data_IF_025184595517
#
_entry.id   IF_025184595517
#
_cell.length_a   1.000
_cell.length_b   1.000
_cell.length_c   1.000
_cell.angle_alpha   90.00
_cell.angle_beta   90.00
_cell.angle_gamma   90.00
#
_symmetry.space_group_name_H-M   'P 1'
#
loop_
_entity.id
_entity.type
_entity.pdbx_description
1 polymer ?
#
# COMPACT_ATOMS: atom_id res chain seq x y z
N UNK A 1 6.31 15.01 -18.83
CA UNK A 1 7.54 14.29 -18.10
C UNK A 1 8.73 13.87 -19.37
N UNK A 2 8.39 13.93 -20.21
CA UNK A 2 9.79 13.93 -21.48
C UNK A 2 10.78 15.26 -20.87
N UNK A 3 10.35 16.32 -20.73
CA UNK A 3 10.98 17.63 -20.15
C UNK A 3 11.82 17.31 -19.12
N UNK A 4 11.35 17.04 -18.48
CA UNK A 4 11.89 17.13 -16.64
C UNK A 4 13.07 16.26 -16.35
N UNK A 5 13.27 15.22 -17.49
CA UNK A 5 14.69 14.15 -17.40
C UNK A 5 15.86 15.01 -18.15
N UNK A 6 16.62 15.93 -17.96
CA UNK A 6 18.07 16.13 -18.21
C UNK A 6 19.09 15.11 -18.20
N UNK A 7 18.93 14.81 -19.45
CA UNK A 7 20.34 14.16 -19.77
C UNK A 7 21.56 13.36 -18.49
N UNK A 8 21.13 12.67 -17.65
CA UNK A 8 21.99 13.04 -16.30
C UNK A 8 23.23 11.66 -16.95
N UNK A 9 24.77 12.45 -16.71
CA UNK A 9 26.15 11.39 -16.93
C UNK A 9 26.32 10.40 -16.06
N UNK A 10 24.92 9.79 -14.96
CA UNK A 10 25.83 8.85 -14.27
C UNK A 10 24.98 7.44 -14.94
N UNK A 11 25.75 6.39 -14.15
CA UNK A 11 24.97 4.45 -14.55
C UNK A 11 23.68 4.44 -14.13
N UNK A 12 22.89 5.26 -13.44
CA UNK A 12 21.72 4.30 -12.59
C UNK A 12 20.91 4.61 -13.73
N UNK A 13 19.65 3.91 -13.70
CA UNK A 13 18.29 3.88 -14.72
C UNK A 13 17.69 4.52 -14.00
N UNK A 14 16.88 5.70 -15.00
CA UNK A 14 15.74 6.22 -13.67
C UNK A 14 14.71 5.09 -13.21
N UNK A 15 14.61 4.14 -13.27
CA UNK A 15 14.14 2.98 -12.27
C UNK A 15 14.66 2.57 -11.10
N UNK A 16 15.98 2.82 -10.85
CA UNK A 16 16.62 2.89 -9.52
C UNK A 16 16.66 4.24 -9.24
N UNK A 17 16.08 5.04 -10.06
CA UNK A 17 16.30 6.59 -9.44
C UNK A 17 14.92 6.81 -8.87
N UNK A 18 13.60 6.37 -9.60
CA UNK A 18 12.34 5.76 -8.52
C UNK A 18 12.33 5.67 -7.39
N UNK A 19 13.18 4.27 -7.42
CA UNK A 19 13.89 3.71 -5.65
C UNK A 19 14.29 4.92 -4.41
N UNK A 20 15.27 5.70 -5.33
CA UNK A 20 15.97 6.79 -4.57
C UNK A 20 15.07 7.64 -3.92
N UNK A 21 14.42 8.01 -4.88
CA UNK A 21 13.17 9.45 -4.60
C UNK A 21 12.38 8.95 -4.01
N UNK A 22 11.77 7.42 -4.06
CA UNK A 22 10.56 6.92 -3.02
C UNK A 22 11.46 7.13 -1.45
N UNK A 23 12.65 6.49 -1.08
CA UNK A 23 13.20 6.04 0.07
C UNK A 23 13.66 7.49 0.88
N UNK A 24 14.00 8.47 0.38
CA UNK A 24 14.05 9.47 0.51
C UNK A 24 13.20 10.44 0.99
N UNK A 25 11.95 10.22 0.38
CA UNK A 25 11.17 11.37 0.05
C UNK A 25 9.91 11.51 1.71
N UNK A 26 9.21 12.53 2.45
CA UNK A 26 9.16 12.60 3.57
C UNK A 26 7.65 11.70 3.16
N UNK A 27 6.90 11.64 2.39
CA UNK A 27 5.41 10.15 3.29
C UNK A 27 6.27 8.98 3.45
N UNK A 28 7.10 8.77 2.78
CA UNK A 28 7.92 7.45 2.92
C UNK A 28 8.50 7.30 4.35
N UNK A 29 9.00 8.17 4.82
CA UNK A 29 9.50 8.12 6.21
C UNK A 29 8.48 8.62 7.02
N UNK A 30 7.41 9.01 6.72
CA UNK A 30 6.40 9.08 7.86
C UNK A 30 5.41 7.62 8.07
N UNK A 31 5.83 6.27 7.11
CA UNK A 31 5.00 4.89 7.39
C UNK A 31 6.25 4.30 8.69
N UNK A 32 7.14 5.06 9.18
CA UNK A 32 7.93 4.69 10.31
C UNK A 32 6.88 4.65 11.70
N UNK A 33 5.88 5.80 11.45
CA UNK A 33 4.77 5.88 13.01
C UNK A 33 3.60 5.48 12.23
N UNK A 34 3.79 5.19 11.11
CA UNK A 34 1.91 4.26 11.58
C UNK A 34 2.19 2.70 11.47
N UNK A 35 0.69 2.27 11.90
CA UNK A 35 0.75 0.64 12.13
C UNK A 35 0.57 0.03 11.10
N UNK A 36 0.87 -1.09 11.05
CA UNK A 36 0.73 -2.13 10.26
C UNK A 36 -0.34 -2.79 10.44
N UNK A 37 -0.84 -3.78 11.90
CA UNK A 37 -1.16 -4.40 12.37
C UNK A 37 -1.43 -3.91 13.82
N UNK A 38 -0.66 -4.21 14.39
CA UNK A 38 -0.36 -4.44 15.83
C UNK A 38 0.33 -2.68 16.60
N UNK A 39 -0.76 -2.60 17.50
CA UNK A 39 0.08 -1.20 18.23
C UNK A 39 1.68 -0.99 18.32
N UNK A 40 2.37 0.26 18.05
CA UNK A 40 3.57 0.24 18.17
C UNK A 40 3.94 0.36 19.56
N UNK A 41 4.17 -0.83 19.99
CA UNK A 41 4.41 -1.00 21.43
C UNK A 41 6.16 -0.51 21.78
N UNK A 42 6.39 0.23 22.47
CA UNK A 42 7.60 0.46 23.16
C UNK A 42 8.66 -0.24 23.49
N UNK A 43 8.10 -1.68 23.97
CA UNK A 43 8.87 -3.15 24.62
C UNK A 43 9.22 -3.95 23.68
N UNK A 44 8.66 -4.40 22.23
CA UNK A 44 8.72 -5.45 21.83
C UNK A 44 8.55 -5.20 20.33
N UNK A 45 9.83 -5.50 19.44
CA UNK A 45 9.75 -5.04 17.79
C UNK A 45 8.05 -5.71 17.21
N UNK A 46 7.38 -5.09 16.48
CA UNK A 46 6.43 -5.35 15.73
C UNK A 46 6.79 -4.81 14.37
N UNK A 47 6.30 -5.22 13.16
CA UNK A 47 6.76 -4.51 12.12
C UNK A 47 5.48 -3.07 11.67
N UNK A 48 6.29 -1.94 11.27
CA UNK A 48 5.15 -1.16 10.97
C UNK A 48 5.25 -0.97 9.55
N UNK A 49 4.90 0.02 8.98
CA UNK A 49 4.33 0.67 7.86
C UNK A 49 5.93 0.55 6.83
N UNK A 50 6.52 1.41 7.74
CA UNK A 50 8.35 1.38 6.95
C UNK A 50 9.15 0.15 6.67
N UNK A 51 9.27 -0.56 7.73
CA UNK A 51 9.79 -1.69 7.89
C UNK A 51 9.05 -2.91 7.00
N UNK A 52 7.62 -3.02 7.25
CA UNK A 52 6.71 -3.69 5.80
C UNK A 52 6.92 -3.35 4.35
N UNK A 53 6.97 -2.49 4.27
CA UNK A 53 7.10 -1.71 2.98
C UNK A 53 8.50 -1.77 2.32
N UNK A 54 10.11 -1.96 3.35
CA UNK A 54 11.00 -2.49 2.79
C UNK A 54 11.15 -4.19 2.66
N UNK A 55 10.67 -4.92 3.34
CA UNK A 55 10.79 -6.68 3.35
C UNK A 55 9.52 -6.18 1.97
N UNK A 56 8.56 -5.69 1.74
CA UNK A 56 8.25 -6.20 0.50
C UNK A 56 8.93 -5.89 -0.68
N UNK A 57 9.40 -4.77 -0.50
CA UNK A 57 10.58 -4.05 -1.36
C UNK A 57 11.97 -5.50 -2.13
N UNK A 58 11.98 -6.05 -0.68
CA UNK A 58 13.17 -7.36 -0.85
C UNK A 58 12.23 -8.27 -1.66
N UNK A 59 11.65 -8.49 -1.43
CA UNK A 59 10.95 -9.68 -1.80
C UNK A 59 10.45 -9.33 -3.71
N UNK A 60 9.44 -8.14 -3.37
CA UNK A 60 9.18 -7.66 -4.66
C UNK A 60 10.26 -7.89 -6.28
N UNK A 61 11.79 -7.38 -5.43
CA UNK A 61 12.60 -7.20 -6.09
C UNK A 61 13.12 -8.90 -6.81
N UNK A 62 13.34 -9.71 -5.57
CA UNK A 62 13.66 -11.45 -5.88
C UNK A 62 12.68 -11.75 -6.97
N UNK A 63 11.00 -11.50 -6.85
CA UNK A 63 10.21 -11.68 -7.35
C UNK A 63 10.54 -11.60 -9.05
N UNK A 64 10.67 -10.33 -9.27
CA UNK A 64 11.55 -9.63 -10.58
C UNK A 64 12.50 -10.06 -11.33
N UNK A 65 12.94 -10.42 -10.29
CA UNK A 65 14.59 -10.76 -11.18
C UNK A 65 14.10 -12.15 -11.58
N UNK A 66 14.05 -12.72 -10.75
CA UNK A 66 13.58 -14.55 -11.40
C UNK A 66 12.75 -14.36 -12.67
N UNK A 67 11.42 -13.59 -12.28
CA UNK A 67 10.76 -13.61 -13.30
C UNK A 67 11.40 -13.22 -15.07
N UNK A 68 12.07 -12.06 -14.69
CA UNK A 68 13.27 -11.80 -15.63
C UNK A 68 14.35 -12.54 -16.52
N UNK A 69 14.65 -13.11 -15.15
CA UNK A 69 15.23 -14.53 -15.54
C UNK A 69 14.70 -15.25 -16.41
N UNK A 70 13.64 -15.71 -16.01
CA UNK A 70 12.89 -16.88 -16.75
C UNK A 70 12.29 -15.85 -18.07
N UNK A 71 11.69 -15.11 -18.49
CA UNK A 71 11.55 -14.42 -19.41
C UNK A 71 12.75 -14.61 -20.42
N UNK A 72 13.38 -13.75 -19.98
CA UNK A 72 15.13 -13.55 -20.82
C UNK A 72 15.64 -15.22 -21.58
N UNK A 73 15.27 -16.49 -20.73
CA UNK A 73 15.45 -17.87 -21.24
C UNK A 73 14.51 -18.25 -22.27
N UNK A 74 13.07 -17.71 -22.02
CA UNK A 74 12.05 -18.01 -23.03
C UNK A 74 12.17 -17.12 -24.32
N UNK A 75 12.21 -15.79 -23.88
CA UNK A 75 12.51 -15.04 -25.17
C UNK A 75 14.24 -14.43 -25.29
N UNK A 76 14.69 -14.96 -25.97
CA UNK A 76 16.40 -14.23 -25.81
C UNK A 76 16.15 -13.04 -26.37
N UNK A 77 15.54 -12.62 -27.50
CA UNK A 77 15.49 -11.30 -28.56
C UNK A 77 15.38 -10.70 -28.21
N UNK A 78 15.03 -10.68 -26.45
CA UNK A 78 14.08 -9.35 -25.69
C UNK A 78 15.54 -9.09 -24.69
N UNK A 79 16.75 -9.50 -25.04
CA UNK A 79 18.27 -9.23 -24.32
C UNK A 79 18.82 -7.79 -24.28
N UNK A 80 18.42 -7.05 -24.80
CA UNK A 80 18.98 -5.78 -25.08
C UNK A 80 17.33 -4.72 -24.82
N UNK A 81 16.50 -5.52 -24.31
CA UNK A 81 15.37 -4.71 -23.66
C UNK A 81 15.19 -4.18 -22.42
N UNK A 82 14.65 -3.51 -21.23
CA UNK A 82 14.22 -3.05 -20.29
C UNK A 82 14.05 -4.44 -18.76
N UNK A 83 13.93 -5.29 -19.81
CA UNK A 83 13.09 -6.57 -18.88
C UNK A 83 14.16 -7.00 -17.83
N UNK A 84 15.34 -6.40 -17.77
CA UNK A 84 16.71 -6.69 -16.67
C UNK A 84 15.80 -5.88 -15.54
N UNK A 85 15.38 -4.79 -15.46
CA UNK A 85 15.43 -3.93 -14.75
C UNK A 85 13.60 -4.52 -14.17
N UNK A 86 13.13 -4.93 -14.31
CA UNK A 86 12.08 -5.63 -13.55
C UNK A 86 11.83 -5.56 -11.89
N UNK A 87 13.05 -5.79 -11.84
CA UNK A 87 13.49 -6.34 -10.13
C UNK A 87 13.36 -4.68 -9.67
N UNK A 88 14.08 -3.80 -10.33
CA UNK A 88 14.30 -2.15 -10.37
C UNK A 88 12.99 -1.54 -9.86
N UNK A 89 11.57 -1.88 -11.22
CA UNK A 89 10.85 -1.57 -10.98
C UNK A 89 9.65 -2.07 -9.96
N UNK A 90 9.30 -3.18 -9.61
CA UNK A 90 8.42 -3.86 -8.72
C UNK A 90 9.08 -3.38 -7.44
N UNK A 91 10.71 -3.48 -7.29
CA UNK A 91 11.09 -2.79 -5.86
C UNK A 91 10.48 -1.64 -5.49
N UNK A 92 10.56 -1.07 -6.14
CA UNK A 92 10.36 0.71 -6.07
C UNK A 92 8.71 0.76 -5.93
N UNK A 93 7.70 0.35 -6.70
CA UNK A 93 6.60 0.20 -6.44
C UNK A 93 6.07 -0.72 -5.33
N UNK A 94 7.06 -1.86 -4.74
CA UNK A 94 6.86 -2.42 -3.29
C UNK A 94 6.87 -1.11 -2.45
N UNK A 95 7.71 -0.16 -2.54
CA UNK A 95 8.28 0.80 -1.59
C UNK A 95 6.74 1.71 -1.37
N UNK A 96 6.10 2.04 -2.32
CA UNK A 96 5.21 2.91 -2.38
C UNK A 96 3.78 2.68 -2.57
N UNK A 97 3.69 1.02 -2.52
CA UNK A 97 1.99 0.59 -2.24
C UNK A 97 1.50 0.96 -1.14
N UNK A 98 2.19 1.47 -0.07
CA UNK A 98 1.19 1.69 0.96
C UNK A 98 1.68 2.86 2.48
N UNK A 99 2.18 4.14 0.54
CA UNK A 99 2.45 5.47 0.93
C UNK A 99 0.51 6.08 0.96
N UNK A 100 -0.14 5.79 0.45
CA UNK A 100 -1.80 6.17 0.99
C UNK A 100 -2.50 6.29 2.25
N UNK A 101 -1.94 5.03 2.61
CA UNK A 101 -2.94 4.59 4.04
C UNK A 101 -2.51 5.56 4.57
N UNK A 102 -3.93 5.64 5.54
CA UNK A 102 -4.19 7.12 6.75
C UNK A 102 -3.63 6.66 7.69
N UNK A 103 -3.46 7.48 8.52
CA UNK A 103 -3.00 7.22 10.39
C UNK A 103 -4.33 6.05 10.68
N UNK A 104 -3.25 5.08 11.20
CA UNK A 104 -4.56 3.86 11.72
C UNK A 104 -5.05 2.66 10.68
N UNK A 105 -4.15 2.44 9.40
CA UNK A 105 -4.34 1.89 8.15
C UNK A 105 -6.04 1.98 7.58
N UNK A 106 -6.64 0.73 7.66
CA UNK A 106 -7.91 0.20 7.38
C UNK A 106 -8.68 1.21 8.05
N UNK A 107 -8.83 1.56 9.70
CA UNK A 107 -9.69 1.95 10.55
C UNK A 107 -9.74 3.39 9.96
N UNK A 108 -8.44 3.56 9.89
CA UNK A 108 -8.43 5.22 8.95
C UNK A 108 -9.07 5.45 7.49
N UNK A 109 -9.12 4.45 6.63
CA UNK A 109 -9.92 4.69 5.28
C UNK A 109 -11.18 4.74 5.88
N UNK A 110 -11.64 3.43 6.78
CA UNK A 110 -12.82 3.04 7.31
C UNK A 110 -13.62 4.62 7.55
N UNK A 111 -12.31 5.00 8.37
CA UNK A 111 -13.65 6.67 9.15
C UNK A 111 -13.98 7.29 8.03
N UNK A 112 -12.80 7.64 7.08
CA UNK A 112 -12.73 8.17 6.01
C UNK A 112 -14.35 7.92 5.41
N UNK A 113 -14.31 6.96 4.68
CA UNK A 113 -15.40 6.66 3.76
C UNK A 113 -16.69 6.81 4.41
N UNK A 114 -16.73 6.58 6.13
CA UNK A 114 -18.10 6.49 6.85
C UNK A 114 -17.90 7.98 7.27
N UNK A 115 -17.50 8.58 7.42
CA UNK A 115 -17.92 10.37 7.62
C UNK A 115 -18.57 10.52 6.36
N UNK A 116 -18.36 10.20 5.20
CA UNK A 116 -19.27 10.70 3.92
C UNK A 116 -20.44 9.94 3.90
N UNK A 117 -20.07 8.30 3.99
CA UNK A 117 -21.70 8.03 3.39
C UNK A 117 -22.34 7.72 4.81
N UNK A 118 -22.08 8.20 5.96
CA UNK A 118 -23.10 7.83 7.36
C UNK A 118 -23.14 8.91 8.32
N UNK A 119 -21.94 9.73 7.79
CA UNK A 119 -21.82 10.81 9.08
C UNK A 119 -22.16 12.30 8.50
N UNK A 120 -21.31 13.26 9.26
CA UNK A 120 -22.12 14.31 9.07
C UNK A 120 -21.26 15.44 7.73
N UNK A 121 -20.63 14.36 6.76
CA UNK A 121 -20.17 14.66 5.68
C UNK A 121 -20.96 14.15 4.43
N UNK A 122 -22.56 13.42 5.14
CA UNK A 122 -23.65 13.44 4.29
C UNK A 122 -24.36 14.61 3.81
N UNK A 123 -24.01 15.74 4.40
CA UNK A 123 -24.42 17.29 3.81
C UNK A 123 -24.46 17.71 3.08
N UNK A 124 -23.10 17.32 2.32
CA UNK A 124 -22.31 17.33 1.19
C UNK A 124 -22.42 16.82 0.06
N UNK A 125 -23.54 15.73 -0.19
CA UNK A 125 -23.61 15.22 -1.43
C UNK A 125 -24.58 15.79 -2.20
N UNK A 126 -24.74 16.97 -1.78
CA UNK A 126 -26.10 17.82 -2.68
C UNK A 126 -25.28 18.81 -3.45
N UNK A 127 -23.98 19.34 -2.84
CA UNK A 127 -22.72 20.32 -3.31
C UNK A 127 -21.14 19.80 -4.08
N UNK A 128 -21.36 18.06 -4.53
CA UNK A 128 -20.66 17.55 -5.16
C UNK A 128 -21.14 16.40 -6.46
N UNK A 129 -20.57 16.43 -7.36
CA UNK A 129 -21.18 15.59 -8.31
C UNK A 129 -20.78 14.31 -7.84
N UNK A 130 -21.72 12.90 -8.22
CA UNK A 130 -21.99 11.82 -8.46
C UNK A 130 -20.61 11.15 -8.54
N UNK A 131 -19.37 11.50 -9.32
CA UNK A 131 -18.42 10.82 -8.87
C UNK A 131 -17.15 11.41 -7.83
N UNK A 132 -17.18 12.52 -7.43
CA UNK A 132 -16.30 13.09 -6.70
C UNK A 132 -16.96 12.26 -5.25
N UNK A 133 -17.98 11.86 -5.25
CA UNK A 133 -18.73 11.53 -4.23
C UNK A 133 -18.51 10.30 -3.88
N UNK A 134 -18.22 9.60 -4.92
CA UNK A 134 -17.82 8.05 -5.07
C UNK A 134 -16.53 7.92 -4.39
N UNK A 135 -15.26 8.98 -5.12
CA UNK A 135 -14.35 9.29 -4.48
C UNK A 135 -14.15 9.29 -3.46
N UNK A 136 -15.12 9.72 -2.06
CA UNK A 136 -15.10 10.28 -1.00
C UNK A 136 -15.75 8.98 0.09
N UNK A 137 -17.11 8.43 -0.34
CA UNK A 137 -17.58 7.97 -0.12
C UNK A 137 -17.10 6.10 -0.09
N UNK A 138 -16.12 5.87 -1.18
CA UNK A 138 -15.00 5.10 -1.09
C UNK A 138 -13.64 5.36 -0.90
N UNK A 139 -13.15 6.04 0.01
CA UNK A 139 -11.42 6.78 -0.17
C UNK A 139 -11.02 5.33 0.12
N UNK A 140 -9.88 5.34 -0.62
CA UNK A 140 -9.21 3.96 -0.18
C UNK A 140 -7.23 4.35 -0.56
N UNK A 141 -6.82 3.69 -0.21
CA UNK A 141 -5.46 4.46 0.49
C UNK A 141 -4.89 3.83 -1.08
N UNK A 142 -4.65 2.64 -1.87
CA UNK A 142 -3.76 2.76 -3.15
C UNK A 142 -4.27 3.85 -4.46
N UNK A 143 -5.05 3.85 -3.96
CA UNK A 143 -5.85 5.41 -4.98
C UNK A 143 -4.99 6.74 -4.37
N UNK A 144 -4.98 6.96 -3.11
CA UNK A 144 -4.07 7.85 -2.46
C UNK A 144 -2.80 7.54 -2.73
N UNK A 145 -2.20 6.51 -2.54
CA UNK A 145 -0.47 6.47 -3.08
C UNK A 145 -0.53 6.75 -4.26
N UNK A 146 -1.42 6.70 -5.66
CA UNK A 146 -0.99 7.11 -6.71
C UNK A 146 -1.18 8.75 -6.65
N UNK A 147 -2.33 9.11 -6.24
CA UNK A 147 -1.94 10.26 -5.73
C UNK A 147 -1.03 11.01 -5.03
N UNK A 148 -0.79 10.47 -4.32
CA UNK A 148 0.27 11.32 -3.87
C UNK A 148 1.64 11.16 -4.27
N UNK A 149 1.61 10.29 -5.53
CA UNK A 149 3.01 10.27 -6.32
C UNK A 149 3.06 11.32 -7.55
N UNK A 150 2.10 11.32 -7.80
CA UNK A 150 1.43 12.47 -9.38
C UNK A 150 1.04 13.45 -9.19
N UNK A 151 0.11 13.57 -8.01
CA UNK A 151 -0.28 14.92 -7.55
C UNK A 151 0.98 16.30 -7.62
N UNK A 152 0.56 17.49 -8.20
CA UNK A 152 1.09 18.59 -7.93
C UNK A 152 1.01 19.38 -6.80
N UNK A 153 1.27 18.86 -5.52
CA UNK A 153 1.24 19.90 -4.53
C UNK A 153 1.85 21.76 -4.73
N UNK A 154 0.98 21.86 -3.64
CA UNK A 154 1.88 23.21 -3.91
C UNK A 154 3.19 23.58 -3.24
N UNK A 155 4.37 24.78 -4.34
CA UNK A 155 5.30 24.49 -3.87
C UNK A 155 6.06 23.11 -4.41
N UNK A 156 5.78 22.70 -5.17
CA UNK A 156 6.50 21.45 -5.72
C UNK A 156 6.66 21.77 -7.34
N UNK A 157 7.58 20.59 -7.87
CA UNK A 157 7.71 21.56 -9.60
C UNK A 157 6.68 20.21 -9.76
N UNK A 158 6.33 20.41 -11.20
CA UNK A 158 5.02 20.06 -12.76
C UNK A 158 5.55 18.30 -12.13
N UNK A 159 4.85 17.38 -12.06
CA UNK A 159 4.73 15.65 -12.34
C UNK A 159 4.97 15.17 -10.99
N UNK A 160 4.87 16.21 -9.74
CA UNK A 160 4.68 15.24 -8.44
C UNK A 160 6.02 14.67 -8.38
N UNK A 161 6.18 13.73 -8.06
CA UNK A 161 7.60 12.87 -7.83
C UNK A 161 8.54 12.44 -8.95
N UNK A 162 7.54 12.39 -9.92
CA UNK A 162 8.56 12.33 -11.35
C UNK A 162 8.96 10.88 -12.09
N UNK A 163 7.97 10.54 -11.07
CA UNK A 163 8.14 8.61 -11.72
C UNK A 163 8.31 8.22 -12.55
N UNK A 164 8.56 7.32 -13.23
CA UNK A 164 8.41 6.36 -14.08
C UNK A 164 7.29 6.11 -14.58
N UNK A 165 6.55 5.96 -15.66
CA UNK A 165 5.50 4.88 -16.04
C UNK A 165 5.23 3.74 -15.64
N UNK A 166 6.14 2.61 -15.73
CA UNK A 166 5.99 1.08 -15.32
C UNK A 166 5.78 1.39 -13.95
N UNK A 167 6.53 2.32 -13.44
CA UNK A 167 6.78 2.01 -11.17
C UNK A 167 5.21 2.27 -10.91
N UNK A 168 4.69 3.77 -11.95
CA UNK A 168 3.48 4.40 -10.94
C UNK A 168 2.26 3.46 -11.72
N UNK A 169 2.60 2.83 -13.27
CA UNK A 169 1.53 1.69 -13.61
C UNK A 169 1.22 0.72 -12.44
N UNK A 170 2.36 0.28 -11.95
CA UNK A 170 2.98 -1.07 -11.28
C UNK A 170 2.45 -0.98 -9.99
N UNK A 171 1.78 -0.06 -9.59
CA UNK A 171 1.32 0.17 -7.74
C UNK A 171 -0.41 0.39 -7.90
N UNK A 172 -0.83 0.77 -9.48
CA UNK A 172 -2.42 0.53 -9.76
C UNK A 172 -2.73 -0.72 -9.63
N UNK A 173 -3.61 -0.97 -8.17
CA UNK A 173 -3.87 -2.43 -7.87
C UNK A 173 -5.41 -2.93 -9.04
N UNK A 174 -5.95 -1.46 -8.75
CA UNK A 174 -7.57 -1.74 -9.49
C UNK A 174 -7.46 -0.68 -10.31
N UNK A 175 -7.06 -0.79 -11.31
CA UNK A 175 -7.30 0.10 -12.16
C UNK A 175 -8.52 0.69 -12.92
N UNK A 176 -9.30 1.17 -12.01
CA UNK A 176 -10.58 1.36 -12.66
C UNK A 176 -11.07 2.95 -11.50
N UNK A 177 -11.85 3.15 -11.82
CA UNK A 177 -12.99 4.76 -11.09
C UNK A 177 -13.36 4.37 -10.10
N UNK A 178 -13.67 5.03 -8.98
CA UNK A 178 -14.57 4.76 -7.84
C UNK A 178 -15.93 4.57 -7.78
N UNK A 179 -16.43 5.25 -9.02
CA UNK A 179 -17.64 4.08 -9.72
C UNK A 179 -17.66 2.86 -10.20
N UNK A 180 -16.48 1.98 -9.60
CA UNK A 180 -16.54 0.81 -9.62
C UNK A 180 -16.28 -0.15 -8.42
N UNK A 181 -15.85 0.99 -7.75
CA UNK A 181 -15.39 0.20 -5.74
C UNK A 181 -16.27 -0.85 -5.46
N UNK A 182 -17.60 -0.83 -5.65
CA UNK A 182 -18.50 -1.86 -5.61
C UNK A 182 -18.18 -1.61 -3.67
N UNK A 183 -18.96 -3.31 -2.92
CA UNK A 183 -18.74 -3.11 -1.91
C UNK A 183 -17.69 -3.41 -1.12
N UNK A 184 -16.25 -3.84 -1.90
CA UNK A 184 -15.20 -4.02 -1.07
C UNK A 184 -14.31 -2.34 -1.24
N UNK A 185 -15.15 -1.31 -2.19
CA UNK A 185 -14.23 0.10 -1.53
C UNK A 185 -13.04 0.22 -2.33
N UNK A 186 -13.00 -0.64 -2.86
CA UNK A 186 -11.69 -0.47 -4.02
C UNK A 186 -11.49 -0.07 -4.99
N UNK A 187 -10.78 1.02 -5.53
CA UNK A 187 -10.17 1.33 -6.92
C UNK A 187 -8.77 2.12 -6.95
N UNK A 188 -7.94 2.81 -8.00
CA UNK A 188 -7.01 2.56 -8.31
C UNK A 188 -6.56 4.28 -8.47
N UNK A 189 -7.03 5.24 -8.97
CA UNK A 189 -7.39 6.83 -9.09
C UNK A 189 -8.33 7.75 -8.82
N UNK A 190 -8.18 7.95 -8.11
CA UNK A 190 -9.70 9.72 -7.71
C UNK A 190 -9.67 10.28 -9.02
N UNK A 191 -11.38 11.00 -9.35
CA UNK A 191 -11.55 11.64 -10.36
C UNK A 191 -10.43 12.59 -10.78
N UNK A 192 -9.65 13.01 -9.72
CA UNK A 192 -8.59 14.25 -10.33
C UNK A 192 -7.51 13.97 -10.48
N UNK A 193 -7.00 12.37 -10.46
CA UNK A 193 -5.69 11.52 -11.40
C UNK A 193 -6.24 10.78 -12.64
N UNK A 194 -7.35 10.55 -12.62
CA UNK A 194 -7.76 10.20 -13.96
C UNK A 194 -7.31 10.58 -15.02
N UNK A 195 -6.91 11.49 -15.27
CA UNK A 195 -6.21 11.73 -16.84
C UNK A 195 -5.30 11.94 -16.69
N UNK A 196 -4.26 11.61 -15.50
CA UNK A 196 -2.49 10.90 -15.09
C UNK A 196 -2.98 10.01 -15.55
N UNK A 197 -3.70 8.92 -15.24
CA UNK A 197 -3.67 7.30 -15.42
C UNK A 197 -4.13 6.91 -16.51
N UNK A 198 -4.97 7.40 -17.07
CA UNK A 198 -5.34 7.38 -18.96
C UNK A 198 -3.92 7.72 -19.62
N UNK A 199 -3.25 8.90 -19.48
CA UNK A 199 -2.00 9.14 -20.01
C UNK A 199 -0.88 8.00 -19.70
N UNK A 200 -0.78 7.60 -18.90
CA UNK A 200 0.37 5.88 -18.09
C UNK A 200 -0.20 5.07 -18.88
N UNK A 201 -1.26 4.71 -19.23
CA UNK A 201 -2.01 3.67 -19.77
C UNK A 201 -2.07 3.54 -21.08
N UNK A 202 -2.02 4.94 -21.77
CA UNK A 202 -1.87 5.56 -23.10
C UNK A 202 -0.74 4.61 -23.66
N UNK A 203 0.42 5.32 -23.23
CA UNK A 203 1.65 5.67 -23.32
C UNK A 203 1.98 3.78 -23.25
N UNK A 204 1.83 3.22 -22.16
CA UNK A 204 2.57 1.65 -21.75
C UNK A 204 1.60 0.72 -22.44
N UNK A 205 1.02 0.84 -23.27
CA UNK A 205 -0.47 0.03 -24.28
C UNK A 205 -1.43 -0.73 -23.27
N UNK A 206 -1.28 -0.43 -22.06
CA UNK A 206 -2.61 -1.10 -20.98
C UNK A 206 -3.88 -0.97 -21.26
N UNK A 207 -4.45 -2.36 -21.60
CA UNK A 207 -5.68 -2.36 -22.27
C UNK A 207 -6.76 -2.04 -21.93
N UNK A 208 -7.39 -0.99 -21.96
CA UNK A 208 -8.69 -0.52 -21.74
C UNK A 208 -10.04 -0.93 -21.70
N UNK A 209 -10.56 -1.99 -20.85
CA UNK A 209 -11.75 -2.62 -20.46
C UNK A 209 -13.26 -2.25 -21.02
N UNK A 210 -12.85 -0.66 -20.57
CA UNK A 210 -14.41 -0.26 -20.53
C UNK A 210 -14.60 0.57 -22.28
N UNK A 211 -16.06 0.79 -22.14
CA UNK A 211 -15.98 1.42 -23.25
C UNK A 211 -16.12 3.06 -23.11
N UNK A 212 -15.88 3.76 -24.27
CA UNK A 212 -16.04 5.29 -24.17
C UNK A 212 -17.13 6.16 -23.42
N UNK A 213 -18.41 5.48 -23.33
CA UNK A 213 -19.20 6.41 -22.35
C UNK A 213 -19.29 5.56 -20.98
N UNK A 214 -18.80 4.56 -20.58
CA UNK A 214 -18.76 3.82 -19.42
C UNK A 214 -17.46 4.33 -18.66
N UNK A 215 -17.59 4.09 -16.96
CA UNK A 215 -16.57 4.41 -15.82
C UNK A 215 -15.47 4.08 -16.20
N UNK A 216 -14.13 4.33 -16.26
CA UNK A 216 -13.00 3.98 -16.79
C UNK A 216 -12.55 2.81 -15.80
N UNK A 217 -12.47 1.13 -17.06
CA UNK A 217 -11.29 0.28 -16.55
C UNK A 217 -10.62 0.19 -17.36
N UNK A 218 -9.04 -0.41 -16.94
CA UNK A 218 -8.14 -1.05 -17.41
C UNK A 218 -7.70 -2.85 -17.21
N UNK A 219 -7.36 -2.90 -18.05
CA UNK A 219 -6.86 -4.24 -17.35
C UNK A 219 -5.31 -4.11 -16.20
N UNK A 220 -4.88 -5.26 -15.44
CA UNK A 220 -4.00 -5.06 -14.48
C UNK A 220 -2.60 -4.99 -15.25
N UNK A 221 -1.89 -3.84 -14.77
CA UNK A 221 -0.21 -3.81 -15.54
C UNK A 221 0.03 -4.84 -15.17
N UNK A 222 1.33 -5.95 -15.64
CA UNK A 222 1.58 -7.40 -15.41
C UNK A 222 2.33 -7.31 -14.35
N UNK A 223 3.27 -5.90 -13.88
CA UNK A 223 4.23 -5.83 -12.73
C UNK A 223 3.44 -5.66 -11.85
N UNK A 224 2.22 -5.40 -11.69
CA UNK A 224 1.11 -5.39 -10.59
C UNK A 224 0.67 -6.63 -9.70
N UNK A 225 0.76 -7.93 -10.22
CA UNK A 225 0.80 -8.98 -10.03
C UNK A 225 2.30 -9.65 -8.80
N UNK A 226 2.84 -8.75 -9.58
CA UNK A 226 4.32 -9.43 -8.39
C UNK A 226 4.42 -8.45 -7.28
N UNK A 227 4.19 -6.87 -7.74
CA UNK A 227 4.01 -5.87 -6.04
C UNK A 227 2.87 -6.68 -4.96
N UNK A 228 1.44 -6.94 -6.07
CA UNK A 228 0.70 -7.66 -4.73
C UNK A 228 1.30 -9.02 -4.01
N UNK A 229 2.23 -10.12 -5.14
CA UNK A 229 2.51 -10.83 -4.48
C UNK A 229 3.67 -11.01 -3.43
N UNK A 230 4.19 -9.99 -3.89
CA UNK A 230 5.48 -9.46 -2.65
C UNK A 230 4.48 -8.95 -1.17
N UNK A 231 3.87 -8.27 -1.33
CA UNK A 231 3.02 -7.77 -0.01
C UNK A 231 1.51 -9.32 0.38
N UNK A 232 1.61 -10.14 -0.07
CA UNK A 232 0.75 -10.84 0.67
C UNK A 232 1.73 -11.95 1.08
N UNK A 233 2.98 -12.70 0.90
CA UNK A 233 3.82 -12.99 1.03
C UNK A 233 4.64 -12.82 2.19
N UNK A 234 5.03 -11.05 2.54
CA UNK A 234 5.32 -10.45 3.38
C UNK A 234 3.95 -10.79 4.57
N UNK A 235 3.11 -9.81 4.38
CA UNK A 235 1.80 -9.40 5.52
C UNK A 235 1.47 -10.48 6.31
N UNK A 236 1.50 -12.18 5.55
CA UNK A 236 0.93 -13.19 5.90
C UNK A 236 2.24 -13.49 6.88
N UNK A 237 3.37 -13.91 6.05
CA UNK A 237 4.49 -14.19 7.31
C UNK A 237 4.94 -13.07 8.53
N UNK A 238 4.89 -12.21 7.82
CA UNK A 238 5.79 -11.00 9.32
C UNK A 238 4.61 -10.89 10.25
N UNK A 239 2.87 -11.03 10.24
CA UNK A 239 1.89 -11.05 10.68
C UNK A 239 2.01 -12.48 11.79
N UNK A 240 2.28 -13.63 11.70
CA UNK A 240 2.83 -14.78 12.42
C UNK A 240 3.68 -14.35 12.79
N UNK A 241 4.98 -14.00 12.46
CA UNK A 241 6.34 -13.79 13.32
C UNK A 241 5.65 -12.61 14.55
N UNK A 242 5.05 -11.50 13.71
CA UNK A 242 5.02 -10.90 15.37
C UNK A 242 3.95 -11.30 16.52
N UNK A 243 3.25 -12.19 15.57
CA UNK A 243 2.47 -12.78 16.72
C UNK A 243 2.93 -14.06 17.84
N UNK A 244 3.88 -14.27 17.02
CA UNK A 244 4.88 -15.04 17.85
C UNK A 244 5.81 -14.43 19.06
N UNK A 245 6.32 -13.28 18.38
CA UNK A 245 6.67 -11.97 19.46
C UNK A 245 5.78 -11.41 20.59
N UNK A 246 4.47 -11.11 20.13
CA UNK A 246 3.63 -11.23 21.21
C UNK A 246 3.18 -12.31 21.62
N UNK A 247 3.85 -13.25 22.01
CA UNK A 247 2.85 -14.30 22.89
C UNK A 247 1.46 -14.74 22.28
N UNK A 248 1.06 -14.64 21.29
CA UNK A 248 -0.45 -14.51 20.54
C UNK A 248 -0.16 -16.03 20.19
N UNK A 249 0.66 -16.13 19.65
CA UNK A 249 1.20 -17.42 18.92
C UNK A 249 2.26 -18.49 19.79
N UNK A 250 2.93 -19.53 20.13
CA UNK A 250 3.78 -20.18 20.78
C UNK A 250 4.78 -20.24 20.08
N UNK A 251 5.73 -21.00 20.12
CA UNK A 251 6.95 -21.33 19.47
C UNK A 251 6.78 -22.25 18.35
N UNK A 252 6.09 -23.31 19.30
CA UNK A 252 5.65 -24.74 18.66
C UNK A 252 4.53 -24.81 17.77
N UNK A 253 3.43 -24.05 17.68
CA UNK A 253 2.30 -23.46 16.95
C UNK A 253 3.12 -22.76 15.47
N UNK A 254 4.29 -21.90 16.12
CA UNK A 254 4.59 -20.80 14.85
C UNK A 254 5.56 -21.32 13.89
N UNK A 255 6.24 -22.48 14.50
CA UNK A 255 7.10 -23.69 13.68
C UNK A 255 6.07 -24.37 13.06
N UNK A 256 5.36 -25.44 13.57
CA UNK A 256 4.25 -25.98 13.12
C UNK A 256 3.61 -24.99 11.62
N UNK A 257 3.19 -24.10 11.66
CA UNK A 257 2.19 -23.79 10.71
C UNK A 257 3.46 -23.16 9.73
N UNK A 258 4.89 -22.94 10.04
CA UNK A 258 5.83 -22.85 9.06
C UNK A 258 6.00 -23.86 8.22
N UNK A 259 6.80 -25.26 9.14
CA UNK A 259 6.86 -26.64 8.53
C UNK A 259 5.86 -26.88 7.74
N UNK A 260 4.51 -26.66 7.52
CA UNK A 260 3.26 -27.28 6.82
C UNK A 260 3.93 -26.77 5.14
N UNK A 261 4.61 -25.85 4.67
CA UNK A 261 5.24 -25.28 3.68
C UNK A 261 6.20 -26.51 2.71
N UNK A 262 6.68 -27.43 3.55
CA UNK A 262 7.65 -28.16 3.04
C UNK A 262 7.61 -29.60 3.00
N UNK A 263 8.31 -30.46 2.24
CA UNK A 263 8.23 -31.98 2.33
C UNK A 263 9.12 -32.47 3.24
N UNK A 264 8.82 -33.83 3.17
CA UNK A 264 9.44 -34.50 4.48
C UNK A 264 11.14 -34.17 4.51
N UNK A 265 11.42 -34.27 3.28
CA UNK A 265 13.40 -34.06 3.08
C UNK A 265 13.50 -32.97 3.35
N UNK A 266 13.04 -31.65 2.92
CA UNK A 266 13.44 -30.49 3.77
C UNK A 266 12.95 -30.26 5.03
N UNK A 267 11.81 -30.75 5.71
CA UNK A 267 11.44 -30.44 7.16
C UNK A 267 12.91 -31.69 7.87
N UNK A 268 13.00 -32.36 7.41
CA UNK A 268 14.30 -32.97 8.28
C UNK A 268 15.96 -31.85 8.31
N UNK A 269 15.82 -31.39 6.73
CA UNK A 269 17.09 -30.26 7.19
C UNK A 269 16.89 -29.32 7.82
N UNK A 270 15.27 -28.75 7.75
CA UNK A 270 15.14 -27.89 8.59
C UNK A 270 15.07 -27.66 10.11
N UNK A 271 15.06 -29.30 10.54
CA UNK A 271 15.21 -29.66 12.35
C UNK A 271 16.66 -29.73 12.12
N UNK A 272 17.59 -30.13 11.78
CA UNK A 272 18.84 -30.43 11.41
C UNK A 272 19.72 -28.79 12.11
N UNK A 273 18.70 -27.89 11.05
CA UNK A 273 19.43 -26.44 11.05
C UNK A 273 18.82 -25.94 12.97
N UNK A 274 17.72 -26.35 13.21
CA UNK A 274 17.01 -26.12 14.34
C UNK A 274 17.46 -26.58 15.54
N UNK A 275 18.55 -27.65 15.31
CA UNK A 275 19.49 -28.36 16.85
C UNK A 275 20.42 -27.35 16.78
N UNK A 276 20.75 -27.10 16.21
CA UNK A 276 22.60 -26.17 15.98
C UNK A 276 21.73 -24.95 16.64
N UNK A 277 20.27 -23.90 15.98
CA UNK A 277 20.27 -23.01 16.13
C UNK A 277 19.00 -22.96 17.85
N UNK A 278 19.61 -22.70 18.63
CA UNK A 278 19.20 -22.69 20.13
C UNK A 278 18.18 -21.58 20.27
N UNK A 279 18.48 -20.36 19.91
CA UNK A 279 17.81 -18.86 20.23
C UNK A 279 16.08 -19.54 19.37
N UNK A 280 14.92 -19.21 19.89
CA UNK A 280 13.88 -19.57 19.37
C UNK A 280 13.42 -18.32 18.81
N UNK A 281 13.80 -17.11 18.51
CA UNK A 281 13.53 -16.14 17.56
C UNK A 281 14.17 -16.62 16.18
N UNK A 282 15.31 -16.82 15.99
CA UNK A 282 15.94 -17.29 15.32
C UNK A 282 16.23 -18.46 14.26
N UNK A 283 15.17 -18.86 14.96
CA UNK A 283 14.77 -20.17 14.43
C UNK A 283 13.28 -20.04 13.41
N UNK A 284 12.39 -19.48 14.08
CA UNK A 284 11.39 -18.48 13.25
C UNK A 284 11.74 -17.72 12.13
N UNK A 285 12.62 -16.63 12.51
CA UNK A 285 13.59 -16.06 11.31
C UNK A 285 14.17 -16.90 10.19
N UNK A 286 14.73 -17.77 10.55
CA UNK A 286 15.09 -19.09 9.59
C UNK A 286 14.20 -19.66 8.89
N UNK A 287 13.00 -19.74 9.02
CA UNK A 287 11.70 -20.70 9.04
C UNK A 287 11.00 -19.59 8.22
N UNK A 288 10.83 -18.34 8.78
CA UNK A 288 10.43 -17.56 7.74
C UNK A 288 10.98 -17.32 6.52
N UNK A 289 12.19 -16.92 6.26
CA UNK A 289 13.09 -17.23 5.55
C UNK A 289 13.27 -17.90 4.51
N UNK A 290 12.61 -19.23 4.68
CA UNK A 290 12.57 -20.41 3.89
C UNK A 290 11.50 -20.69 3.02
N UNK A 291 10.57 -20.06 4.11
CA UNK A 291 8.86 -19.97 3.41
C UNK A 291 8.47 -18.91 2.31
N UNK A 292 9.52 -17.78 2.70
CA UNK A 292 9.52 -17.11 1.83
C UNK A 292 10.16 -16.89 0.30
N UNK A 293 10.72 -17.52 0.81
CA UNK A 293 12.01 -18.44 -1.09
C UNK A 293 11.30 -19.27 -1.72
N UNK A 294 10.32 -20.25 -0.72
CA UNK A 294 9.75 -21.23 -1.89
C UNK A 294 7.69 -20.55 -2.10
N UNK A 295 7.63 -19.64 -1.38
CA UNK A 295 6.57 -18.79 -2.08
C UNK A 295 7.18 -17.69 -3.18
N UNK A 296 7.87 -17.01 -3.34
CA UNK A 296 8.88 -16.44 -4.72
C UNK A 296 8.94 -17.08 -5.63
N UNK A 297 9.64 -18.69 -5.18
CA UNK A 297 9.81 -19.35 -6.21
C UNK A 297 8.31 -19.96 -6.77
N UNK A 298 7.33 -20.36 -6.29
CA UNK A 298 6.14 -20.33 -7.01
C UNK A 298 5.69 -19.87 -7.36
N UNK A 299 5.40 -18.35 -6.79
CA UNK A 299 4.71 -17.20 -7.26
C UNK A 299 5.46 -16.74 -9.05
N UNK A 300 6.86 -17.06 -8.70
CA UNK A 300 7.51 -16.72 -10.52
C UNK A 300 7.09 -18.04 -11.11
N UNK A 301 6.68 -19.20 -10.98
CA UNK A 301 6.27 -20.32 -12.20
C UNK A 301 5.08 -19.66 -12.46
N UNK A 302 4.32 -19.34 -11.40
CA UNK A 302 2.56 -19.41 -12.20
C UNK A 302 2.87 -18.29 -12.68
N UNK A 303 3.49 -17.06 -12.53
CA UNK A 303 3.81 -15.53 -13.21
C UNK A 303 4.00 -16.13 -15.08
N UNK A 304 5.21 -16.64 -14.88
CA UNK A 304 5.45 -17.30 -16.11
C UNK A 304 5.02 -18.32 -17.23
N UNK A 305 4.40 -19.08 -16.45
CA UNK A 305 3.22 -20.19 -17.26
C UNK A 305 1.98 -19.70 -17.59
N UNK A 306 1.20 -18.15 -16.40
CA UNK A 306 0.42 -17.51 -17.17
C UNK A 306 1.20 -16.52 -17.84
N UNK A 307 2.10 -15.80 -18.67
CA UNK A 307 2.50 -14.82 -19.03
C UNK A 307 1.40 -14.13 -20.03
N UNK A 308 1.09 -15.06 -21.15
CA UNK A 308 -0.09 -14.40 -22.20
C UNK A 308 -0.97 -13.79 -21.59
N UNK A 309 -1.63 -14.97 -20.28
CA UNK A 309 -3.34 -14.63 -20.18
C UNK A 309 -2.94 -13.28 -19.04
N UNK A 310 -1.72 -12.75 -18.52
CA UNK A 310 -0.85 -11.87 -17.63
C UNK A 310 -0.93 -10.26 -18.51
N UNK A 311 -0.50 -10.76 -19.82
CA UNK A 311 -0.36 -9.56 -20.72
C UNK A 311 -1.24 -9.08 -21.30
N UNK A 312 -2.44 -10.35 -21.72
CA UNK A 312 -3.86 -9.68 -22.13
C UNK A 312 -4.88 -9.43 -20.98
N UNK A 313 -4.40 -9.29 -20.13
CA UNK A 313 -5.54 -9.11 -19.17
C UNK A 313 -6.92 -10.08 -18.54
N UNK A 314 -6.28 -11.41 -19.33
CA UNK A 314 -7.26 -12.38 -18.97
C UNK A 314 -6.97 -13.04 -17.41
N UNK A 315 -6.05 -12.74 -17.30
CA UNK A 315 -5.46 -13.83 -15.66
C UNK A 315 -6.41 -13.17 -14.36
N UNK A 316 -7.39 -14.00 -14.24
CA UNK A 316 -7.95 -13.69 -12.84
C UNK A 316 -7.14 -13.59 -11.34
N UNK A 317 -7.83 -13.18 -10.23
CA UNK A 317 -7.18 -13.14 -9.46
C UNK A 317 -5.68 -12.65 -9.05
N UNK A 318 -5.10 -13.15 -7.84
CA UNK A 318 -3.67 -12.98 -7.09
C UNK A 318 -2.49 -14.41 -7.67
N UNK A 319 -1.64 -14.41 -7.82
CA UNK A 319 -0.27 -15.13 -8.27
C UNK A 319 -0.57 -16.36 -7.00
N UNK A 320 -0.62 -15.47 -5.62
CA UNK A 320 -1.08 -16.83 -4.01
C UNK A 320 -2.06 -17.40 -4.90
N UNK A 321 -3.21 -17.07 -4.93
CA UNK A 321 -4.48 -17.98 -5.55
C UNK A 321 -3.83 -18.73 -6.48
N UNK A 322 -3.12 -18.96 -7.14
CA UNK A 322 -2.55 -20.21 -8.06
C UNK A 322 -1.59 -20.50 -7.80
N UNK A 323 -0.54 -20.55 -6.75
CA UNK A 323 0.00 -21.75 -6.21
C UNK A 323 -0.34 -23.00 -6.28
N UNK A 324 0.23 -23.78 -6.09
CA UNK A 324 0.04 -25.78 -6.17
C UNK A 324 0.04 -25.94 -5.10
N UNK A 325 -0.21 -26.67 -4.75
CA UNK A 325 -0.72 -27.72 -2.90
C UNK A 325 0.86 -28.20 -3.12
N UNK A 326 1.50 -28.80 -1.50
CA UNK A 326 0.80 -28.10 -0.26
C UNK A 326 1.29 -26.54 -0.15
N UNK A 327 1.91 -26.03 -0.81
CA UNK A 327 1.89 -24.37 -0.38
C UNK A 327 0.65 -23.69 -0.29
N UNK A 328 -0.29 -23.68 -0.97
CA UNK A 328 -1.58 -23.28 -0.97
C UNK A 328 -2.03 -23.87 0.69
N UNK A 329 -2.31 -24.65 1.05
CA UNK A 329 -2.67 -25.14 1.66
C UNK A 329 -2.21 -24.65 2.89
N UNK A 330 -0.92 -24.38 3.17
CA UNK A 330 -0.29 -24.39 4.38
C UNK A 330 -0.87 -22.67 4.14
N UNK A 331 -0.22 -22.05 3.49
CA UNK A 331 -0.97 -20.42 3.37
C UNK A 331 -1.92 -20.00 3.94
N UNK A 332 -3.17 -21.03 3.27
CA UNK A 332 -4.48 -20.61 3.75
C UNK A 332 -4.76 -20.95 5.18
N UNK A 333 -3.61 -21.92 5.70
CA UNK A 333 -3.65 -21.73 6.99
C UNK A 333 -3.70 -20.93 7.86
N UNK A 334 -2.25 -20.75 7.82
CA UNK A 334 -1.83 -19.39 7.71
C UNK A 334 -2.83 -18.30 8.19
N UNK A 335 -3.13 -17.86 6.95
CA UNK A 335 -3.95 -16.70 6.94
C UNK A 335 -5.29 -17.09 7.60
N UNK A 336 -5.98 -18.67 8.01
CA UNK A 336 -7.06 -18.64 8.92
C UNK A 336 -7.00 -18.95 10.45
N UNK A 337 -5.25 -18.76 10.50
CA UNK A 337 -5.20 -18.36 12.40
C UNK A 337 -4.74 -17.14 12.28
N UNK A 338 -4.59 -16.59 11.25
CA UNK A 338 -4.34 -14.80 11.76
C UNK A 338 -5.78 -14.46 11.82
N UNK A 339 -6.33 -14.66 10.97
CA UNK A 339 -7.55 -14.25 10.88
C UNK A 339 -8.18 -14.20 12.41
N UNK A 340 -8.13 -15.91 13.11
CA UNK A 340 -8.52 -16.10 14.39
C UNK A 340 -8.36 -15.33 15.55
N UNK A 341 -6.37 -15.50 15.14
CA UNK A 341 -6.33 -14.86 16.81
C UNK A 341 -5.31 -13.65 16.43
N UNK A 342 -5.19 -13.21 15.39
CA UNK A 342 -4.40 -11.89 15.16
C UNK A 342 -5.29 -10.43 14.95
N UNK A 343 -6.24 -10.82 14.13
CA UNK A 343 -7.09 -9.61 13.73
C UNK A 343 -8.37 -9.42 14.50
N UNK A 344 -8.51 -9.89 15.55
CA UNK A 344 -9.15 -10.17 16.23
C UNK A 344 -8.81 -10.41 17.66
N UNK A 345 -7.86 -9.79 17.71
CA UNK A 345 -7.24 -9.50 19.03
C UNK A 345 -7.71 -8.05 20.12
N UNK A 346 -7.69 -7.65 21.10
CA UNK A 346 -8.41 -6.95 21.95
C UNK A 346 -7.21 -5.56 20.76
N UNK A 347 -5.98 -5.83 21.62
CA UNK A 347 -5.20 -4.70 21.03
C UNK A 347 -5.44 -4.33 19.01
N UNK A 348 -5.69 -4.45 19.11
CA UNK A 348 -6.18 -4.80 17.18
C UNK A 348 -7.47 -3.82 16.85
N UNK A 349 -8.73 -4.08 18.02
CA UNK A 349 -9.91 -3.27 17.67
C UNK A 349 -9.76 -2.06 19.03
N UNK A 350 -8.65 -2.15 20.03
CA UNK A 350 -8.63 -0.60 20.36
C UNK A 350 -8.12 0.31 19.77
N UNK A 351 -7.26 0.03 18.66
CA UNK A 351 -6.70 0.76 17.62
C UNK A 351 -7.68 1.32 16.83
N UNK A 352 -8.42 0.19 16.15
CA UNK A 352 -9.21 0.33 15.58
C UNK A 352 -10.46 1.57 15.65
N UNK A 353 -11.37 1.03 16.91
CA UNK A 353 -11.89 2.04 17.60
C UNK A 353 -11.79 3.43 17.92
N UNK A 354 -10.52 3.58 18.01
CA UNK A 354 -9.42 5.01 18.69
C UNK A 354 -9.38 5.20 17.26
N UNK A 355 -8.58 5.08 16.53
CA UNK A 355 -8.26 5.44 15.04
C UNK A 355 -9.66 5.84 14.12
N UNK A 356 -10.86 5.48 14.21
CA UNK A 356 -11.81 6.06 13.83
C UNK A 356 -12.36 6.66 14.75
N UNK A 357 -12.72 7.03 15.97
CA UNK A 357 -13.22 8.44 16.44
C UNK A 357 -12.21 9.63 16.82
N UNK A 358 -10.75 9.59 16.13
CA UNK A 358 -9.88 10.42 15.73
C UNK A 358 -10.04 10.97 14.48
N UNK A 359 -9.57 9.79 13.52
CA UNK A 359 -9.57 10.21 12.36
C UNK A 359 -10.94 11.33 12.01
N UNK A 360 -12.13 10.20 12.05
CA UNK A 360 -13.60 11.04 11.80
C UNK A 360 -13.76 12.52 12.52
N UNK A 361 -13.41 12.55 13.86
CA UNK A 361 -13.39 14.14 14.46
C UNK A 361 -12.01 15.21 13.62
N UNK A 362 -11.30 14.89 13.01
CA UNK A 362 -10.31 15.60 12.65
C UNK A 362 -10.79 15.93 11.59
N UNK A 363 -11.08 15.03 10.84
CA UNK A 363 -12.15 15.05 9.12
C UNK A 363 -13.00 16.65 9.83
N UNK A 364 -14.04 16.34 10.44
CA UNK A 364 -15.54 16.48 10.51
C UNK A 364 -14.78 18.57 10.85
N UNK A 365 -13.85 18.28 11.33
CA UNK A 365 -13.30 19.83 12.11
C UNK A 365 -12.38 20.69 11.13
N UNK A 366 -11.79 19.91 10.66
CA UNK A 366 -10.75 20.33 9.15
C UNK A 366 -11.54 21.10 7.87
N UNK A 367 -12.67 19.75 7.49
CA UNK A 367 -13.56 20.65 6.25
C UNK A 367 -14.48 21.66 6.75
N UNK A 368 -15.32 21.47 7.93
CA UNK A 368 -16.02 22.73 8.13
C UNK A 368 -15.00 23.72 8.42
N UNK A 369 -13.89 23.66 9.13
CA UNK A 369 -12.92 24.71 9.00
C UNK A 369 -12.38 25.85 7.43
N UNK A 370 -12.37 25.03 6.39
CA UNK A 370 -12.13 24.91 5.22
C UNK A 370 -13.34 25.31 4.50
N UNK A 371 -14.40 25.57 4.97
CA UNK A 371 -16.18 25.87 4.58
C UNK A 371 -16.39 27.20 4.82
N UNK A 372 -15.96 27.31 5.95
CA UNK A 372 -15.83 28.68 6.62
C UNK A 372 -14.93 29.14 7.15
N UNK A 373 -14.12 29.73 6.48
CA UNK A 373 -12.73 30.51 6.86
C UNK A 373 -12.74 31.81 7.27
N UNK A 374 -13.87 32.24 7.36
CA UNK A 374 -13.93 33.85 8.21
C UNK A 374 -14.01 33.87 9.61
N UNK A 375 -14.52 32.28 9.72
CA UNK A 375 -14.11 32.30 11.65
C UNK A 375 -13.15 31.64 12.45
N UNK A 376 -13.00 32.82 13.57
CA UNK A 376 -11.32 32.61 14.33
C UNK A 376 -10.97 31.46 14.42
N UNK A 377 -12.17 30.89 15.04
CA UNK A 377 -11.49 28.82 15.40
C UNK A 377 -11.18 28.03 14.28
N UNK A 378 -12.17 28.38 13.34
CA UNK A 378 -11.57 27.82 11.47
C UNK A 378 -10.27 28.24 11.00
N UNK A 379 -9.59 29.31 11.45
CA UNK A 379 -8.39 30.00 10.91
C UNK A 379 -7.15 29.59 11.89
N UNK A 380 -7.29 29.48 13.13
CA UNK A 380 -6.14 28.27 13.95
C UNK A 380 -6.16 26.91 13.48
N UNK A 381 -7.16 26.29 12.88
CA UNK A 381 -7.30 25.10 12.27
C UNK A 381 -6.63 25.08 10.92
N UNK A 382 -7.16 25.53 10.22
CA UNK A 382 -6.47 26.26 8.93
C UNK A 382 -4.64 26.54 8.98
N UNK A 383 -4.40 27.19 9.61
CA UNK A 383 -3.19 27.20 10.01
C UNK A 383 -1.68 25.94 10.30
N UNK A 384 -3.10 24.98 11.17
CA UNK A 384 -2.22 24.12 11.33
C UNK A 384 -1.92 23.22 9.89
N UNK A 385 -2.76 23.21 8.80
CA UNK A 385 -2.73 22.57 7.14
C UNK A 385 -1.16 23.25 6.99
N UNK A 386 -0.35 22.36 6.47
CA UNK A 386 0.69 22.48 5.62
C UNK A 386 0.45 23.35 4.62
N UNK A 387 0.95 24.24 4.21
CA UNK A 387 1.07 25.02 2.74
C UNK A 387 1.10 24.60 1.62
N UNK A 388 1.23 23.35 1.81
CA UNK A 388 1.55 22.26 0.41
C UNK A 388 0.22 22.31 -0.14
N UNK A 389 -0.79 21.96 1.02
CA UNK A 389 -2.16 21.11 0.40
C UNK A 389 -2.98 22.45 0.19
N UNK A 390 -3.38 22.50 -0.97
CA UNK A 390 -3.99 23.51 -1.18
C UNK A 390 -5.37 24.11 -0.81
N UNK A 391 -6.04 24.42 0.72
CA UNK A 391 -6.98 24.69 1.07
C UNK A 391 -7.91 25.53 0.41
N UNK A 392 -7.90 26.48 -0.17
CA UNK A 392 -8.28 27.53 -1.10
C UNK A 392 -8.59 27.28 -2.46
N UNK A 393 -8.55 25.52 -2.65
CA UNK A 393 -9.02 25.38 -4.51
C UNK A 393 -10.20 25.86 -4.69
N UNK A 394 -10.55 26.02 -5.93
CA UNK A 394 -11.68 26.66 -6.06
C UNK A 394 -13.28 26.02 -6.01
N UNK A 395 -12.71 24.56 -6.04
CA UNK A 395 -14.12 23.80 -5.98
C UNK A 395 -14.13 23.62 -4.26
N UNK A 396 -15.43 22.87 -3.67
CA UNK A 396 -15.37 22.04 -2.49
C UNK A 396 -14.57 20.47 -2.86
N UNK A 397 -15.14 20.01 -3.45
CA UNK A 397 -14.09 18.84 -4.17
C UNK A 397 -12.60 19.21 -3.59
N UNK A 398 -11.45 20.09 -4.22
CA UNK A 398 -10.49 20.31 -4.12
C UNK A 398 -10.12 20.72 -2.73
N UNK A 399 -11.15 21.46 -2.24
CA UNK A 399 -11.17 22.11 -0.56
C UNK A 399 -10.75 20.77 0.30
N UNK A 400 -11.85 19.61 -0.33
CA UNK A 400 -12.24 18.22 0.82
C UNK A 400 -10.80 17.18 0.56
N UNK A 401 -9.99 17.48 -0.54
CA UNK A 401 -9.14 17.05 -0.79
C UNK A 401 -8.03 16.97 -0.67
N UNK A 402 -7.55 18.22 -0.65
CA UNK A 402 -6.41 19.04 0.62
C UNK A 402 -6.58 18.85 1.85
N UNK A 403 -7.45 18.68 2.42
CA UNK A 403 -8.19 18.10 3.82
C UNK A 403 -7.92 16.60 4.15
N UNK A 404 -8.02 15.72 3.10
CA UNK A 404 -7.71 14.15 3.33
C UNK A 404 -6.64 13.87 3.25
N UNK A 405 -6.19 14.75 2.28
CA UNK A 405 -4.42 14.61 1.77
C UNK A 405 -3.63 15.18 2.65
N UNK A 406 -3.52 16.05 4.05
CA UNK A 406 -3.47 16.50 5.17
C UNK A 406 -3.46 15.12 5.77
N UNK A 407 -4.82 14.77 6.25
CA UNK A 407 -5.07 13.80 7.23
C UNK A 407 -4.68 12.36 6.89
N UNK A 408 -4.55 12.06 5.85
CA UNK A 408 -3.78 10.68 5.36
C UNK A 408 -2.32 10.94 5.79
N UNK A 409 -1.89 12.14 5.26
CA UNK A 409 -0.64 12.46 5.35
C UNK A 409 -0.04 11.80 7.04
N UNK A 410 -0.97 12.45 7.93
CA UNK A 410 -0.65 12.24 9.62
C UNK A 410 0.11 10.83 9.61
N UNK A 411 0.92 10.78 10.63
CA UNK A 411 1.45 9.49 11.20
C UNK A 411 0.18 9.34 12.43
N UNK A 412 0.22 7.85 13.42
CA UNK A 412 -0.68 7.64 14.02
C UNK A 412 -0.37 8.70 15.26
N UNK A 413 0.88 8.70 16.08
CA UNK A 413 1.22 9.41 16.86
C UNK A 413 0.80 11.16 16.76
N UNK A 414 1.00 11.63 15.62
CA UNK A 414 0.59 13.00 15.40
C UNK A 414 -0.62 13.07 14.83
N UNK A 415 -1.60 12.31 14.82
CA UNK A 415 -3.19 12.24 14.91
C UNK A 415 -3.90 12.38 16.07
N UNK A 416 -3.27 11.97 16.69
CA UNK A 416 -3.97 11.46 18.07
C UNK A 416 -3.20 12.67 18.74
N UNK A 417 -1.94 13.26 19.28
CA UNK A 417 -1.64 14.41 19.56
C UNK A 417 -2.27 15.64 19.20
N UNK A 418 -2.55 15.76 17.75
CA UNK A 418 -3.18 16.86 17.31
C UNK A 418 -4.94 16.46 18.12
N UNK A 419 -5.67 15.34 17.87
CA UNK A 419 -6.85 15.14 18.05
C UNK A 419 -6.79 15.70 20.01
N UNK A 420 -6.01 15.69 20.41
CA UNK A 420 -5.96 15.65 22.31
C UNK A 420 -5.50 17.05 22.02
N UNK A 421 -4.83 17.64 21.63
CA UNK A 421 -4.85 19.13 21.71
C UNK A 421 -6.04 20.15 21.05
N UNK A 422 -6.84 19.32 19.92
CA UNK A 422 -8.00 20.00 19.76
C UNK A 422 -9.14 20.12 20.74
N UNK A 423 -9.30 18.63 21.15
CA UNK A 423 -9.44 18.55 22.31
C UNK A 423 -9.51 19.29 23.97
N UNK A 424 -8.46 19.97 24.10
CA UNK A 424 -8.28 20.34 25.12
C UNK A 424 -7.48 19.41 25.97
N UNK A 425 -7.62 18.13 25.83
CA UNK A 425 -6.88 17.15 26.50
C UNK A 425 -5.26 17.19 26.81
N UNK A 426 -4.96 17.89 25.72
CA UNK A 426 -3.41 18.00 26.45
C UNK A 426 -3.08 19.60 25.68
N UNK A 427 -2.37 19.81 26.48
CA UNK A 427 -1.40 21.46 26.28
C UNK A 427 -0.03 20.86 25.54
N UNK A 428 0.63 21.91 24.65
CA UNK A 428 1.66 21.88 24.07
C UNK A 428 2.69 21.56 25.47
N UNK A 429 4.03 21.06 25.21
CA UNK A 429 4.91 20.36 26.29
C UNK A 429 5.70 22.16 25.99
N UNK A 430 5.71 22.98 26.89
CA UNK A 430 7.02 23.95 26.82
C UNK A 430 8.14 23.69 26.98
#
# INVERSE_FOLDING_TARGET
MEELHEARKDDRTEFQRDYDRLIFSAPFRRLQNKTQVFPLPGSVFVHNRLTHSLEVSCVGRSLGNDVASQLLKKHPALADSHISEIGSIVSAACLAHDLGNPPFGHSGEKAISTYFSEGQGMALKKELSPMEWDDLTHFEGNANAFRILTHQFEGRRKGGFVMTYSTLASIVKYPFSSQLAGKKSKFGFFLSEEADYQKIAGELGIIRLSKPDEPLRYARHPLVYLVEAADDICYQMMDIEDAHKLKLLTHDETKELYMQFFDEKRRKRIEEVCRIVTDVNEQIAYLRSSVIGALIKECTRVFTENEEKILTGEFEGTLIMHICSPLKEAYDNCSAIAFQRIYRSSDVLDIELAGFRVISTLIDLMINAVRSPEKAYSQLLINRISGQYNVNAPTLYGKIQAVLDYTSGMTDVYALDLYRKIKGNSLPAV
#
